data_IF_563374200390
#
_entry.id   IF_563374200390
#
_cell.length_a   1.000
_cell.length_b   1.000
_cell.length_c   1.000
_cell.angle_alpha   90.00
_cell.angle_beta   90.00
_cell.angle_gamma   90.00
#
_symmetry.space_group_name_H-M   'P 1'
#
loop_
_entity.id
_entity.type
_entity.pdbx_description
1 polymer ?
#
# COMPACT_ATOMS: atom_id res chain seq x y z
N UNK A 1 8.23 23.58 -30.22
CA UNK A 1 7.52 23.37 -29.06
C UNK A 1 9.40 22.97 -27.59
N UNK A 2 8.86 23.18 -27.11
CA UNK A 2 10.19 22.77 -25.81
C UNK A 2 9.86 21.92 -25.09
N UNK A 3 10.38 20.93 -24.91
CA UNK A 3 10.38 19.56 -23.66
C UNK A 3 10.29 20.39 -22.37
N UNK A 4 9.94 20.21 -20.99
CA UNK A 4 10.27 20.35 -19.73
C UNK A 4 11.50 19.62 -19.41
N UNK A 5 11.59 18.53 -19.84
CA UNK A 5 12.49 17.15 -19.69
C UNK A 5 12.37 16.30 -21.46
N UNK A 6 13.87 16.18 -21.58
CA UNK A 6 14.24 15.14 -22.34
C UNK A 6 15.31 14.24 -21.39
N UNK A 7 14.70 12.90 -22.08
CA UNK A 7 15.28 11.56 -21.91
C UNK A 7 16.25 11.37 -22.96
N UNK A 8 17.09 10.69 -23.21
CA UNK A 8 17.71 10.17 -24.11
C UNK A 8 18.50 8.66 -23.77
N UNK A 9 18.44 7.61 -24.49
CA UNK A 9 19.37 6.12 -24.66
C UNK A 9 19.40 5.81 -26.03
N UNK A 10 20.44 4.81 -25.91
CA UNK A 10 20.70 3.88 -26.85
C UNK A 10 19.23 2.45 -26.76
N UNK A 11 19.08 2.26 -25.45
CA UNK A 11 18.34 1.30 -25.06
C UNK A 11 16.74 1.84 -24.40
N UNK A 12 15.89 2.65 -25.37
CA UNK A 12 14.67 2.77 -25.10
C UNK A 12 13.29 1.86 -25.44
N UNK A 13 12.90 1.10 -24.45
CA UNK A 13 11.72 0.09 -24.70
C UNK A 13 10.31 0.73 -24.70
N UNK A 14 9.72 1.27 -25.58
CA UNK A 14 8.22 1.50 -25.65
C UNK A 14 6.91 1.02 -25.91
N UNK A 15 7.24 -0.94 -25.29
CA UNK A 15 6.37 -1.68 -25.70
C UNK A 15 5.48 -1.56 -26.64
N UNK A 16 5.67 -0.94 -28.35
CA UNK A 16 5.49 -1.08 -29.21
C UNK A 16 5.67 -1.81 -30.18
N UNK A 17 7.09 -2.34 -30.39
CA UNK A 17 7.68 -4.00 -30.12
C UNK A 17 8.67 -4.21 -28.93
N UNK A 18 9.20 -5.60 -28.84
CA UNK A 18 9.86 -6.48 -27.97
C UNK A 18 11.13 -6.11 -28.02
N UNK A 19 11.80 -5.18 -28.68
CA UNK A 19 12.95 -4.90 -28.42
C UNK A 19 13.09 -3.43 -28.39
N UNK A 20 14.36 -3.08 -27.70
CA UNK A 20 14.45 -1.29 -27.11
C UNK A 20 15.23 -0.93 -28.57
N UNK A 21 15.10 0.21 -28.56
CA UNK A 21 15.90 1.10 -29.45
C UNK A 21 16.54 2.45 -28.94
N UNK A 22 17.72 2.92 -30.03
CA UNK A 22 17.81 4.49 -29.92
C UNK A 22 16.85 5.55 -30.00
N UNK A 23 16.82 6.01 -28.75
CA UNK A 23 15.55 6.91 -28.87
C UNK A 23 15.66 8.19 -28.02
N UNK A 24 14.87 9.26 -27.99
CA UNK A 24 14.64 10.42 -27.06
C UNK A 24 13.27 9.99 -26.55
N UNK A 25 13.16 10.49 -25.25
CA UNK A 25 11.81 10.96 -24.59
C UNK A 25 11.66 12.44 -24.34
N UNK A 26 10.60 12.84 -24.88
CA UNK A 26 10.16 14.19 -24.47
C UNK A 26 8.99 14.34 -23.56
N UNK A 27 9.02 15.14 -22.16
CA UNK A 27 8.09 15.30 -21.23
C UNK A 27 7.81 16.66 -21.56
N UNK A 28 6.57 16.99 -21.22
CA UNK A 28 5.98 18.28 -21.77
C UNK A 28 5.10 18.05 -20.58
N UNK A 29 4.49 19.32 -19.78
CA UNK A 29 3.17 19.19 -18.60
C UNK A 29 3.30 18.19 -17.85
N UNK A 30 4.42 16.98 -17.44
CA UNK A 30 4.11 15.77 -17.09
C UNK A 30 3.07 14.60 -17.89
N UNK A 31 3.31 14.85 -19.51
CA UNK A 31 2.76 14.03 -20.47
C UNK A 31 3.58 14.05 -21.52
N UNK A 32 3.95 12.60 -22.10
CA UNK A 32 5.15 12.46 -23.15
C UNK A 32 4.61 12.89 -24.34
N UNK A 33 5.12 14.04 -25.05
CA UNK A 33 5.33 15.11 -26.15
C UNK A 33 5.76 14.30 -27.18
N UNK A 34 6.65 13.87 -27.38
CA UNK A 34 7.25 13.35 -28.18
C UNK A 34 8.09 12.11 -28.25
N UNK A 35 8.44 11.23 -28.88
CA UNK A 35 9.62 9.69 -28.68
C UNK A 35 9.54 9.73 -30.38
N UNK A 36 11.12 9.84 -30.57
CA UNK A 36 11.84 9.53 -32.35
C UNK A 36 13.19 9.23 -32.06
N UNK A 37 13.97 9.22 -32.93
CA UNK A 37 15.38 8.80 -33.13
C UNK A 37 16.47 10.43 -32.28
N UNK A 38 16.78 9.41 -31.75
CA UNK A 38 17.90 10.58 -31.01
C UNK A 38 18.59 11.39 -31.38
N UNK A 39 18.58 11.40 -32.90
CA UNK A 39 18.93 12.32 -34.33
C UNK A 39 18.07 13.79 -34.21
N UNK A 40 16.89 13.75 -33.81
CA UNK A 40 16.13 14.96 -33.91
C UNK A 40 15.82 15.00 -32.95
N UNK A 41 16.03 14.58 -32.06
CA UNK A 41 16.09 15.15 -30.10
C UNK A 41 15.93 16.75 -30.23
N UNK A 42 16.48 17.07 -30.59
CA UNK A 42 17.43 18.72 -30.47
C UNK A 42 16.29 19.78 -31.09
N UNK A 43 15.04 19.47 -31.33
CA UNK A 43 14.14 19.88 -31.71
C UNK A 43 13.15 20.49 -30.65
N UNK A 44 13.23 19.65 -29.54
CA UNK A 44 12.50 19.58 -28.19
C UNK A 44 13.30 20.04 -27.29
N UNK A 45 14.93 20.96 -27.15
CA UNK A 45 15.51 21.74 -26.37
C UNK A 45 15.44 23.15 -26.59
N UNK A 46 15.27 23.74 -25.31
CA UNK A 46 16.07 25.10 -25.32
C UNK A 46 16.67 25.24 -24.03
N UNK A 47 16.91 26.38 -23.49
CA UNK A 47 17.60 26.62 -22.26
C UNK A 47 16.89 26.56 -21.24
N UNK A 48 15.36 25.82 -20.91
CA UNK A 48 14.85 25.33 -20.03
C UNK A 48 14.69 24.21 -19.85
N UNK A 49 15.32 23.31 -21.02
CA UNK A 49 14.80 22.04 -20.85
C UNK A 49 15.72 21.28 -20.58
N UNK A 50 15.63 20.54 -19.22
CA UNK A 50 16.15 19.80 -18.15
C UNK A 50 16.52 18.28 -19.36
N UNK A 51 18.11 17.70 -19.84
CA UNK A 51 18.63 17.05 -20.74
C UNK A 51 19.28 15.82 -20.26
N UNK A 52 18.59 14.62 -20.19
CA UNK A 52 19.66 13.80 -19.49
C UNK A 52 19.91 12.55 -20.79
N UNK A 53 21.37 12.53 -20.31
CA UNK A 53 21.88 11.54 -21.38
C UNK A 53 22.07 10.36 -20.52
N UNK A 54 21.35 8.64 -20.88
CA UNK A 54 21.32 7.61 -20.50
C UNK A 54 22.32 7.01 -20.73
N UNK A 55 23.02 7.23 -21.96
CA UNK A 55 23.89 6.12 -22.68
C UNK A 55 23.04 4.68 -23.27
N UNK A 56 23.86 3.87 -22.45
CA UNK A 56 23.03 2.62 -22.60
C UNK A 56 21.95 2.27 -21.30
N UNK A 57 21.97 3.03 -20.34
CA UNK A 57 20.86 2.18 -19.56
C UNK A 57 19.42 2.42 -20.14
N UNK A 58 18.33 1.22 -19.63
CA UNK A 58 17.39 1.09 -20.18
C UNK A 58 16.18 2.09 -19.74
N UNK A 59 15.53 2.71 -20.54
CA UNK A 59 14.62 3.35 -20.64
C UNK A 59 13.17 2.85 -20.52
N UNK A 60 11.91 2.66 -19.61
CA UNK A 60 10.93 1.81 -19.79
C UNK A 60 9.74 3.08 -19.58
N UNK A 61 8.60 2.15 -19.33
CA UNK A 61 7.62 2.51 -18.98
C UNK A 61 7.60 2.16 -17.53
N UNK A 62 7.26 3.14 -16.71
CA UNK A 62 6.99 2.66 -15.15
C UNK A 62 5.98 1.01 -15.45
N UNK A 63 6.05 0.61 -14.38
CA UNK A 63 5.80 -0.93 -13.86
C UNK A 63 4.35 -0.36 -12.91
N UNK A 64 3.01 -1.47 -13.62
CA UNK A 64 1.56 -1.43 -12.90
C UNK A 64 1.92 -2.78 -12.29
N UNK A 65 1.33 -2.16 -10.82
CA UNK A 65 1.11 -3.52 -10.05
C UNK A 65 -0.28 -3.99 -9.96
N UNK A 66 -0.92 -5.08 -10.02
CA UNK A 66 -2.31 -5.54 -10.32
C UNK A 66 -3.00 -6.00 -8.89
N UNK A 67 -2.05 -6.30 -7.81
CA UNK A 67 -2.32 -7.80 -7.34
C UNK A 67 -2.58 -6.70 -5.51
N UNK A 68 -1.01 -6.16 -5.83
CA UNK A 68 -0.86 -5.67 -4.37
C UNK A 68 -1.17 -4.49 -3.93
N UNK A 69 -2.40 -4.12 -2.79
CA UNK A 69 -3.18 -3.41 -2.18
C UNK A 69 -2.48 -2.99 -0.78
N UNK A 70 -2.61 -2.05 -0.69
CA UNK A 70 -2.08 -1.10 0.75
C UNK A 70 -3.22 -1.53 1.45
N UNK A 71 -4.55 -1.55 1.63
CA UNK A 71 -5.66 -1.93 3.06
C UNK A 71 -5.11 -3.34 3.23
N UNK A 72 -4.51 -3.99 2.19
CA UNK A 72 -4.39 -5.48 2.94
C UNK A 72 -2.71 -5.36 3.43
N UNK A 73 -2.32 -5.44 2.71
CA UNK A 73 -0.51 -5.24 3.40
C UNK A 73 -0.37 -4.46 4.62
N UNK A 74 -1.49 -3.55 4.73
CA UNK A 74 -0.83 -2.77 6.14
C UNK A 74 -1.34 -3.73 6.87
N UNK A 75 -2.24 -4.68 7.25
CA UNK A 75 -2.57 -5.47 8.42
C UNK A 75 -1.17 -6.23 9.05
N UNK A 76 -0.31 -6.47 7.87
CA UNK A 76 1.11 -7.30 8.03
C UNK A 76 2.13 -6.21 8.95
N UNK A 77 1.95 -4.62 9.40
CA UNK A 77 3.00 -3.70 10.10
C UNK A 77 2.51 -3.27 11.12
N UNK A 78 0.77 -3.53 10.92
CA UNK A 78 0.13 -2.64 12.41
C UNK A 78 1.12 -2.85 14.10
N UNK A 79 1.17 -2.09 14.62
CA UNK A 79 1.42 -1.92 15.82
C UNK A 79 2.67 -2.20 16.65
N UNK A 80 2.89 -3.01 17.34
CA UNK A 80 4.52 -3.74 17.95
C UNK A 80 5.10 -4.28 17.29
N UNK A 81 6.13 -3.98 16.64
CA UNK A 81 7.72 -5.06 16.64
C UNK A 81 7.77 -5.60 17.03
N UNK A 82 7.21 -7.11 16.67
CA UNK A 82 8.25 -8.24 17.34
C UNK A 82 8.95 -8.84 16.19
N UNK A 83 9.60 -8.73 15.22
CA UNK A 83 9.96 -9.41 14.47
C UNK A 83 11.84 -9.94 15.05
N UNK A 84 11.90 -9.39 16.24
CA UNK A 84 13.60 -9.67 16.96
C UNK A 84 13.37 -10.35 18.26
N UNK A 85 12.02 -10.66 18.34
CA UNK A 85 11.59 -11.40 20.25
C UNK A 85 12.62 -12.77 19.90
N UNK A 86 13.15 -13.22 20.83
CA UNK A 86 13.45 -14.44 21.33
C UNK A 86 12.65 -15.29 22.55
N UNK A 87 11.86 -14.98 23.00
CA UNK A 87 10.50 -16.00 24.24
C UNK A 87 9.35 -15.10 23.93
N UNK A 88 8.85 -15.94 24.40
CA UNK A 88 7.02 -15.57 25.04
C UNK A 88 7.15 -14.20 25.58
N UNK A 89 7.82 -14.83 26.82
CA UNK A 89 7.79 -13.49 27.60
C UNK A 89 8.16 -12.02 27.25
N UNK A 90 9.33 -11.88 26.42
CA UNK A 90 9.89 -10.97 26.00
C UNK A 90 8.94 -9.74 24.60
N UNK A 91 7.98 -11.28 23.76
CA UNK A 91 6.90 -10.58 22.89
C UNK A 91 5.56 -10.08 24.02
N UNK A 92 5.32 -10.60 24.93
CA UNK A 92 3.95 -10.33 25.93
C UNK A 92 4.72 -8.88 26.62
N UNK A 93 5.83 -8.45 26.79
CA UNK A 93 6.31 -7.62 27.63
C UNK A 93 6.15 -6.04 26.66
N UNK A 94 6.59 -6.61 25.31
CA UNK A 94 6.33 -5.28 24.19
C UNK A 94 5.36 -5.35 23.73
N UNK A 95 4.35 -5.80 23.48
CA UNK A 95 2.96 -5.67 23.38
C UNK A 95 2.36 -5.15 24.51
N UNK A 96 2.59 -5.45 25.97
CA UNK A 96 2.16 -4.31 26.79
C UNK A 96 2.62 -3.07 26.98
N UNK A 97 3.92 -2.88 26.18
CA UNK A 97 4.48 -1.20 26.73
C UNK A 97 4.13 -0.60 25.37
N UNK A 98 3.40 -1.37 24.45
CA UNK A 98 3.22 -0.69 22.92
C UNK A 98 1.39 -0.21 23.91
N UNK A 99 0.72 -1.48 24.46
CA UNK A 99 -0.61 -0.91 24.78
C UNK A 99 -0.30 0.13 25.60
N UNK A 100 0.57 0.32 26.55
CA UNK A 100 0.22 1.06 27.72
C UNK A 100 0.62 2.36 27.20
N UNK A 101 1.98 2.49 26.55
CA UNK A 101 2.11 3.62 25.31
C UNK A 101 1.06 4.38 25.04
N UNK A 102 -0.04 3.66 23.99
CA UNK A 102 -1.31 3.80 23.53
C UNK A 102 -2.97 3.91 24.13
N UNK A 103 -2.83 4.26 25.16
CA UNK A 103 -4.06 3.80 25.99
C UNK A 103 -5.97 4.22 25.05
N UNK A 104 -5.30 5.36 24.21
CA UNK A 104 -6.63 5.50 23.73
C UNK A 104 -6.77 4.63 22.56
N UNK A 105 -5.72 3.98 22.11
CA UNK A 105 -6.66 3.21 20.79
C UNK A 105 -7.21 1.95 21.14
N UNK A 106 -8.72 1.83 20.19
CA UNK A 106 -9.66 0.45 20.47
C UNK A 106 -8.95 -0.54 20.64
N UNK A 107 -7.89 -1.34 19.79
CA UNK A 107 -7.12 -2.32 19.49
C UNK A 107 -5.69 -2.31 19.71
N UNK A 108 -4.95 -3.22 20.29
CA UNK A 108 -3.72 -3.55 20.15
C UNK A 108 -3.25 -4.00 18.68
N UNK A 109 -2.66 -3.75 18.04
CA UNK A 109 -1.91 -4.64 16.60
C UNK A 109 -0.57 -4.68 17.42
N UNK A 110 0.10 -5.83 16.76
CA UNK A 110 1.59 -6.25 16.69
C UNK A 110 1.90 -7.27 15.64
N UNK A 111 2.89 -7.34 15.09
CA UNK A 111 3.46 -8.15 14.45
C UNK A 111 4.80 -8.26 14.20
N UNK A 112 5.26 -9.52 12.71
CA UNK A 112 6.55 -10.06 12.61
C UNK A 112 7.55 -11.65 13.51
N UNK A 113 5.98 -11.39 14.56
CA UNK A 113 6.39 -12.48 15.65
C UNK A 113 6.44 -13.80 14.78
N UNK A 114 7.66 -14.87 14.85
CA UNK A 114 7.73 -15.95 14.84
C UNK A 114 7.69 -17.29 15.86
N UNK A 115 6.57 -18.34 15.72
CA UNK A 115 5.95 -18.92 16.36
C UNK A 115 7.39 -19.76 16.69
N UNK A 116 8.48 -20.04 16.22
CA UNK A 116 9.60 -20.81 16.29
C UNK A 116 10.41 -19.96 18.27
N UNK A 117 10.33 -18.60 18.28
CA UNK A 117 10.78 -17.59 19.40
C UNK A 117 9.86 -17.58 20.28
N UNK A 118 8.01 -18.49 20.20
CA UNK A 118 7.32 -18.00 20.98
C UNK A 118 6.37 -19.38 21.60
N UNK A 119 7.14 -20.61 21.18
CA UNK A 119 7.17 -22.28 21.52
C UNK A 119 6.40 -23.07 20.64
N UNK A 120 7.11 -22.60 19.24
CA UNK A 120 6.74 -23.66 18.16
C UNK A 120 5.43 -23.28 17.25
N UNK A 121 4.00 -22.81 18.38
CA UNK A 121 3.17 -22.88 17.77
C UNK A 121 2.08 -21.39 18.01
N UNK A 122 1.06 -21.12 17.77
CA UNK A 122 0.42 -20.16 18.18
C UNK A 122 0.02 -20.21 19.57
N UNK A 123 0.44 -19.08 20.51
CA UNK A 123 0.33 -19.01 22.03
C UNK A 123 -1.26 -18.88 22.42
N UNK A 124 -2.15 -19.36 23.11
CA UNK A 124 -3.17 -19.33 23.68
C UNK A 124 -3.62 -18.27 23.66
N UNK A 125 -5.13 -17.62 23.58
CA UNK A 125 -5.81 -16.29 23.46
C UNK A 125 -5.38 -15.76 25.46
N UNK A 126 -5.43 -16.96 26.10
CA UNK A 126 -5.27 -16.79 27.71
C UNK A 126 -3.94 -15.83 28.09
N UNK A 127 -2.44 -15.91 27.39
CA UNK A 127 -1.46 -15.25 27.12
C UNK A 127 -1.75 -13.88 27.21
N UNK A 128 -2.22 -13.39 26.17
CA UNK A 128 -2.61 -12.12 26.12
C UNK A 128 -3.33 -11.41 26.45
N UNK A 129 -4.35 -12.38 27.13
CA UNK A 129 -5.68 -11.63 28.20
C UNK A 129 -5.24 -11.10 29.50
N UNK A 130 -4.13 -11.84 30.04
CA UNK A 130 -3.02 -11.93 31.01
C UNK A 130 -2.58 -10.46 31.39
N UNK A 131 -2.12 -9.94 29.97
CA UNK A 131 -1.13 -8.39 29.86
C UNK A 131 -2.33 -7.58 29.69
N UNK A 132 -3.75 -8.09 28.54
CA UNK A 132 -4.77 -6.98 27.86
C UNK A 132 -5.65 -7.90 28.08
N UNK A 133 -6.84 -7.43 28.83
CA UNK A 133 -8.33 -7.83 28.86
C UNK A 133 -9.04 -6.62 28.52
N UNK A 134 -9.24 -5.98 28.90
CA UNK A 134 -9.82 -4.53 28.57
C UNK A 134 -10.15 -3.94 26.98
N UNK A 135 -9.62 -4.87 25.74
CA UNK A 135 -9.64 -4.83 24.72
C UNK A 135 -9.05 -5.49 23.79
N UNK A 136 -9.60 -5.47 22.66
CA UNK A 136 -8.95 -6.43 21.43
C UNK A 136 -7.28 -6.62 21.12
N UNK A 137 -6.71 -8.01 21.21
CA UNK A 137 -5.23 -7.70 20.78
C UNK A 137 -5.37 -8.56 19.19
N UNK A 138 -4.54 -8.02 18.44
CA UNK A 138 -3.80 -9.04 17.34
C UNK A 138 -2.93 -8.75 17.04
N UNK A 139 -2.37 -9.78 17.17
CA UNK A 139 -0.78 -10.03 16.65
C UNK A 139 -0.51 -10.67 15.56
N UNK A 140 -0.39 -10.28 13.91
CA UNK A 140 0.13 -11.13 13.29
C UNK A 140 1.49 -11.52 12.82
N UNK A 141 1.78 -12.85 12.95
CA UNK A 141 2.67 -13.55 12.24
C UNK A 141 3.87 -13.25 11.24
N UNK A 142 4.97 -13.91 11.16
CA UNK A 142 5.85 -13.13 10.23
C UNK A 142 5.46 -13.32 9.10
N UNK A 143 4.51 -14.46 8.69
CA UNK A 143 4.63 -14.97 7.61
C UNK A 143 2.74 -13.93 7.00
N UNK A 144 2.70 -13.47 7.71
CA UNK A 144 1.33 -12.68 7.44
C UNK A 144 -0.31 -13.71 7.36
N UNK A 145 0.03 -15.11 7.39
CA UNK A 145 -0.79 -16.24 7.26
C UNK A 145 -1.91 -16.62 8.20
N UNK A 146 -0.90 -16.25 9.62
CA UNK A 146 -1.73 -16.50 10.80
C UNK A 146 -1.77 -15.46 12.04
N UNK A 147 -2.21 -15.66 13.19
CA UNK A 147 -2.01 -14.48 13.73
C UNK A 147 -2.78 -14.84 15.42
N UNK A 148 -2.14 -14.45 16.53
CA UNK A 148 -2.23 -14.47 17.58
C UNK A 148 -3.51 -13.78 18.55
N UNK A 149 -4.80 -14.04 18.92
CA UNK A 149 -5.56 -13.03 18.86
C UNK A 149 -5.62 -13.18 20.62
N UNK A 150 -6.53 -12.43 21.53
CA UNK A 150 -7.02 -12.72 22.91
C UNK A 150 -8.25 -12.85 22.59
N UNK A 151 -9.26 -12.88 23.70
CA UNK A 151 -10.35 -13.60 24.04
C UNK A 151 -11.30 -12.49 22.78
N UNK A 152 -10.84 -11.29 23.74
CA UNK A 152 -12.16 -10.72 22.86
C UNK A 152 -12.02 -10.18 21.49
N UNK A 153 -10.96 -10.53 20.62
CA UNK A 153 -10.56 -10.52 19.12
C UNK A 153 -11.24 -11.07 18.65
N UNK A 154 -11.09 -12.91 18.91
CA UNK A 154 -11.38 -14.03 18.22
C UNK A 154 -13.38 -13.76 18.39
N UNK A 155 -13.90 -13.04 19.51
CA UNK A 155 -15.16 -12.87 19.49
C UNK A 155 -15.96 -11.95 18.66
N UNK A 156 -14.58 -10.51 18.84
CA UNK A 156 -15.67 -9.71 17.67
C UNK A 156 -15.35 -9.37 16.13
N UNK A 157 -14.04 -9.73 16.20
CA UNK A 157 -13.23 -9.82 14.90
C UNK A 157 -13.72 -11.27 13.60
N UNK A 158 -13.75 -12.41 14.81
CA UNK A 158 -13.54 -13.54 14.35
C UNK A 158 -13.08 -13.71 13.23
N UNK A 159 -11.57 -13.72 13.13
CA UNK A 159 -10.33 -14.14 12.42
C UNK A 159 -10.11 -15.45 12.67
N UNK A 160 -10.11 -16.47 12.10
CA UNK A 160 -9.53 -17.42 12.12
C UNK A 160 -7.92 -17.52 12.27
N UNK A 161 -7.49 -17.85 13.53
CA UNK A 161 -5.94 -17.47 13.95
C UNK A 161 -5.22 -18.15 13.09
N UNK A 162 -5.50 -19.20 12.15
CA UNK A 162 -4.65 -20.46 11.40
C UNK A 162 -4.77 -19.62 9.84
N UNK A 163 -5.35 -19.13 9.33
CA UNK A 163 -6.18 -18.69 7.61
C UNK A 163 -6.29 -17.00 7.85
N UNK A 164 -5.36 -16.30 8.10
CA UNK A 164 -4.95 -14.75 7.77
C UNK A 164 -4.95 -14.43 6.29
N UNK A 165 -6.03 -13.89 5.99
CA UNK A 165 -5.95 -13.06 4.01
C UNK A 165 -6.83 -12.09 4.89
N UNK A 166 -6.63 -11.08 3.48
CA UNK A 166 -7.51 -9.85 3.67
C UNK A 166 -9.20 -9.87 3.99
N UNK A 167 -9.66 -11.05 2.97
CA UNK A 167 -11.07 -10.64 2.84
C UNK A 167 -11.62 -11.50 4.51
N UNK A 168 -10.90 -12.33 4.93
CA UNK A 168 -10.74 -12.84 6.25
C UNK A 168 -10.60 -12.19 7.53
N UNK A 169 -9.83 -10.74 7.45
CA UNK A 169 -9.48 -10.05 8.37
C UNK A 169 -11.00 -8.44 8.07
N UNK A 170 -11.79 -8.38 7.16
CA UNK A 170 -12.04 -7.33 7.10
C UNK A 170 -12.90 -6.55 7.98
N UNK A 171 -13.43 -7.12 9.09
CA UNK A 171 -14.11 -6.71 10.00
C UNK A 171 -12.53 -6.08 11.10
N UNK A 172 -11.69 -6.33 11.09
CA UNK A 172 -10.91 -5.82 11.55
C UNK A 172 -10.65 -4.38 10.92
N UNK A 173 -10.48 -4.36 9.84
CA UNK A 173 -9.86 -3.09 8.45
C UNK A 173 -10.23 -1.67 8.66
N UNK A 174 -12.10 -1.79 9.18
CA UNK A 174 -12.38 -0.29 10.02
C UNK A 174 -11.37 0.28 10.90
N UNK A 175 -10.47 -0.53 11.62
CA UNK A 175 -10.15 -0.17 12.92
C UNK A 175 -8.75 0.46 12.87
N UNK A 176 -8.26 0.22 11.38
CA UNK A 176 -7.40 0.57 11.41
C UNK A 176 -7.13 1.42 9.68
N UNK A 177 -8.01 1.31 9.10
CA UNK A 177 -7.79 2.26 7.87
C UNK A 177 -9.42 3.58 8.37
N UNK A 178 -9.75 4.03 9.02
CA UNK A 178 -10.14 4.79 9.91
C UNK A 178 -9.63 6.35 10.68
N UNK A 179 -8.22 5.81 10.98
CA UNK A 179 -7.19 6.59 11.43
C UNK A 179 -6.73 7.45 10.54
N UNK A 180 -7.04 8.34 10.46
CA UNK A 180 -6.40 8.93 8.78
C UNK A 180 -5.09 9.54 9.04
N UNK A 181 -4.95 10.17 10.27
CA UNK A 181 -3.61 10.71 10.55
C UNK A 181 -2.73 9.95 10.12
N UNK A 182 -2.74 8.37 11.08
CA UNK A 182 -1.73 6.87 10.94
C UNK A 182 -1.72 6.64 9.94
N UNK A 183 -3.15 6.61 8.92
CA UNK A 183 -2.65 5.88 7.28
C UNK A 183 -1.91 6.55 6.27
N UNK A 184 -2.25 8.17 6.19
CA UNK A 184 -1.13 8.96 5.41
C UNK A 184 0.28 8.43 5.70
N UNK A 185 0.96 8.27 6.89
CA UNK A 185 2.28 8.25 6.91
C UNK A 185 2.40 6.82 6.31
N UNK A 186 2.14 5.88 6.77
CA UNK A 186 2.29 4.59 6.58
C UNK A 186 1.87 4.27 4.50
N UNK A 187 0.93 5.00 4.35
CA UNK A 187 0.51 4.93 2.79
C UNK A 187 1.52 5.66 1.90
N UNK A 188 2.20 6.72 2.54
CA UNK A 188 3.48 7.70 1.92
C UNK A 188 5.14 6.54 1.94
N UNK A 189 4.64 6.11 2.98
CA UNK A 189 6.18 5.34 2.87
C UNK A 189 5.68 3.56 1.97
N UNK A 190 4.68 3.32 1.95
CA UNK A 190 3.86 2.32 1.00
C UNK A 190 4.35 2.79 -0.69
N UNK A 191 3.95 3.54 -0.77
CA UNK A 191 4.28 4.57 -2.30
C UNK A 191 6.09 4.66 -2.30
N UNK A 192 6.74 5.37 -1.22
CA UNK A 192 7.74 5.36 -1.42
C UNK A 192 8.38 3.82 -1.78
N UNK A 193 7.98 2.95 -1.29
CA UNK A 193 8.53 1.20 -1.10
C UNK A 193 8.28 1.18 -2.77
N UNK A 194 7.00 1.46 -3.10
CA UNK A 194 6.82 0.62 -4.89
C UNK A 194 7.45 1.83 -5.75
N UNK A 195 7.55 2.86 -5.68
CA UNK A 195 8.55 3.54 -6.26
C UNK A 195 9.62 3.36 -6.68
N UNK A 196 10.10 3.07 -5.38
CA UNK A 196 11.88 2.57 -5.64
C UNK A 196 11.71 1.07 -6.39
N UNK A 197 11.45 0.21 -6.25
CA UNK A 197 11.02 -0.58 -7.51
C UNK A 197 10.12 -0.74 -8.82
N UNK A 198 10.33 0.69 -9.06
CA UNK A 198 9.84 0.88 -10.56
C UNK A 198 8.40 0.94 -10.46
N UNK A 199 7.35 0.98 -9.75
CA UNK A 199 6.10 1.19 -9.62
C UNK A 199 5.52 2.26 -9.74
N UNK A 200 4.48 1.95 -10.99
CA UNK A 200 3.73 4.07 -10.99
C UNK A 200 2.61 3.97 -10.83
N UNK A 201 1.76 2.91 -10.85
CA UNK A 201 0.64 2.47 -11.07
C UNK A 201 0.36 1.16 -9.98
N UNK A 202 -0.79 1.21 -9.55
CA UNK A 202 -1.12 0.45 -8.46
C UNK A 202 -2.92 0.13 -8.90
N UNK A 203 -3.15 -1.33 -8.43
CA UNK A 203 -4.94 -1.38 -7.72
C UNK A 203 -4.97 -1.34 -6.83
N UNK A 204 -5.40 -0.46 -6.46
CA UNK A 204 -6.04 -0.59 -4.69
C UNK A 204 -7.24 -1.40 -4.89
N UNK A 205 -7.33 -2.41 -4.30
CA UNK A 205 -8.66 -3.13 -3.37
C UNK A 205 -9.26 -2.85 -2.47
N UNK A 206 -10.11 -2.09 -1.93
CA UNK A 206 -10.75 -2.07 -0.85
C UNK A 206 -12.47 -2.97 -0.43
N UNK A 207 -12.56 -2.75 0.22
CA UNK A 207 -13.73 -3.70 0.62
C UNK A 207 -14.96 -3.06 1.06
N UNK A 208 -15.85 -3.12 0.65
CA UNK A 208 -17.50 -2.34 0.76
C UNK A 208 -17.13 -1.06 0.39
N UNK A 209 -16.91 0.41 1.46
CA UNK A 209 -16.82 1.58 0.91
C UNK A 209 -15.58 2.01 1.76
N UNK A 210 -14.48 0.94 1.68
CA UNK A 210 -12.81 1.66 1.76
C UNK A 210 -12.91 1.55 2.92
N UNK A 211 -13.67 1.93 4.29
CA UNK A 211 -13.91 2.22 5.56
C UNK A 211 -13.01 3.69 5.61
N UNK A 212 -13.15 4.67 5.37
CA UNK A 212 -12.40 5.57 5.25
C UNK A 212 -11.20 5.93 3.88
N UNK A 213 -10.71 4.59 3.34
CA UNK A 213 -9.55 5.16 3.24
C UNK A 213 -9.51 6.04 2.13
N UNK A 214 -10.36 6.17 0.84
CA UNK A 214 -11.01 6.77 0.02
C UNK A 214 -10.97 8.22 0.37
N UNK A 215 -10.54 9.07 1.72
CA UNK A 215 -10.31 10.37 2.20
C UNK A 215 -9.45 10.17 1.96
N UNK A 216 -8.20 9.42 2.70
CA UNK A 216 -6.86 9.48 2.33
C UNK A 216 -6.49 9.75 1.33
N UNK A 217 -6.61 9.27 0.11
CA UNK A 217 -6.64 9.34 -1.13
C UNK A 217 -7.07 10.43 -2.01
N UNK A 218 -7.98 11.01 -1.40
CA UNK A 218 -8.82 12.31 -1.85
C UNK A 218 -7.57 13.28 -1.38
N UNK A 219 -7.44 13.65 0.21
CA UNK A 219 -6.25 14.21 0.74
C UNK A 219 -4.94 14.34 0.00
N UNK A 220 -4.49 13.27 0.11
CA UNK A 220 -3.06 13.26 -0.49
C UNK A 220 -3.39 13.45 -2.03
N UNK A 221 -4.07 13.16 -3.26
CA UNK A 221 -4.26 13.73 -4.26
C UNK A 221 -4.74 15.16 -4.34
N UNK A 222 -5.27 16.03 -3.71
CA UNK A 222 -6.11 17.41 -3.26
C UNK A 222 -4.36 18.19 -2.60
N UNK A 223 -3.25 17.74 -1.74
CA UNK A 223 -2.04 18.00 -1.29
C UNK A 223 -1.01 17.77 -2.65
N UNK A 224 -1.51 17.02 -3.74
CA UNK A 224 -0.33 16.33 -5.04
C UNK A 224 0.90 16.00 -4.33
N UNK A 225 0.50 14.98 -3.46
CA UNK A 225 1.58 13.89 -2.46
C UNK A 225 1.04 12.55 -2.96
N UNK A 226 0.07 12.30 -4.18
CA UNK A 226 0.24 10.81 -4.64
C UNK A 226 1.36 11.08 -5.70
N UNK A 227 2.13 10.12 -4.98
CA UNK A 227 3.77 9.50 -6.21
C UNK A 227 3.09 8.60 -7.18
N UNK A 228 2.36 7.82 -7.06
CA UNK A 228 1.44 6.68 -7.48
C UNK A 228 0.06 7.09 -8.76
N UNK A 229 -0.62 6.29 -9.85
CA UNK A 229 -1.87 6.66 -10.00
C UNK A 229 -2.19 5.48 -9.57
N UNK A 230 -3.71 5.94 -9.00
CA UNK A 230 -4.03 4.68 -8.12
C UNK A 230 -5.47 4.16 -8.87
N UNK A 231 -5.44 2.91 -9.62
CA UNK A 231 -6.59 2.56 -10.16
C UNK A 231 -7.21 2.48 -8.50
N UNK A 232 -9.10 2.29 -8.13
CA UNK A 232 -9.04 1.92 -6.95
C UNK A 232 -10.68 0.97 -7.65
N UNK A 233 -10.75 -0.23 -6.73
CA UNK A 233 -12.09 -0.95 -6.79
C UNK A 233 -12.90 -1.48 -5.61
N UNK A 234 -13.97 -1.21 -4.96
CA UNK A 234 -14.67 -2.21 -4.46
C UNK A 234 -15.58 -3.92 -4.42
N UNK A 235 -14.71 -4.00 -4.10
CA UNK A 235 -14.98 -5.85 -3.68
C UNK A 235 -15.99 -5.77 -2.64
N UNK A 236 -17.37 -6.46 -2.46
CA UNK A 236 -18.31 -6.76 -2.15
C UNK A 236 -18.14 -7.67 -0.81
N UNK A 237 -17.62 -7.52 0.78
CA UNK A 237 -16.94 -8.34 1.79
C UNK A 237 -17.95 -8.81 2.62
N UNK A 238 -18.30 -7.41 3.46
CA UNK A 238 -19.21 -7.61 4.55
C UNK A 238 -20.67 -7.47 4.03
N UNK A 239 -20.63 -7.08 2.47
CA UNK A 239 -22.81 -7.05 2.17
C UNK A 239 -22.97 -7.45 0.75
N UNK A 240 -23.93 -7.25 0.50
CA UNK A 240 -23.98 -7.17 -1.21
C UNK A 240 -23.23 -5.80 -1.67
N UNK A 241 -23.04 -6.46 -3.03
CA UNK A 241 -22.49 -5.47 -3.80
C UNK A 241 -23.31 -4.03 -3.68
N UNK A 242 -22.81 -2.63 -3.07
CA UNK A 242 -23.41 -1.49 -3.08
C UNK A 242 -23.18 -0.83 -4.17
N UNK A 243 -24.16 -0.62 -5.41
CA UNK A 243 -24.07 -0.27 -6.82
C UNK A 243 -24.06 1.37 -6.21
N UNK A 244 -24.98 1.84 -5.19
CA UNK A 244 -25.41 3.42 -4.61
C UNK A 244 -23.49 4.20 -4.79
N UNK A 245 -22.68 3.20 -3.69
CA UNK A 245 -21.18 3.41 -3.45
C UNK A 245 -20.66 3.65 -4.62
N UNK A 246 -20.72 2.83 -5.92
CA UNK A 246 -19.83 2.34 -6.85
C UNK A 246 -20.06 3.44 -7.86
N UNK A 247 -21.50 4.16 -8.25
CA UNK A 247 -21.44 5.36 -8.99
C UNK A 247 -21.01 6.51 -8.39
N UNK A 248 -21.22 6.96 -6.95
CA UNK A 248 -20.80 7.60 -6.24
C UNK A 248 -19.34 8.13 -6.79
N UNK A 249 -18.56 6.43 -6.64
CA UNK A 249 -16.89 6.66 -6.61
C UNK A 249 -16.63 6.71 -7.84
N UNK A 250 -17.14 6.38 -8.92
CA UNK A 250 -17.07 6.68 -10.25
C UNK A 250 -16.96 8.22 -10.47
N UNK A 251 -18.21 9.05 -10.00
CA UNK A 251 -18.55 10.76 -10.20
C UNK A 251 -17.24 11.33 -9.60
N UNK A 252 -16.95 11.13 -8.22
CA UNK A 252 -16.26 11.59 -7.71
C UNK A 252 -14.49 11.65 -7.41
N UNK A 253 -14.40 10.25 -8.18
CA UNK A 253 -12.52 10.01 -8.37
C UNK A 253 -12.40 9.50 -10.29
N UNK A 254 -12.02 10.09 -10.71
CA UNK A 254 -12.37 10.25 -11.88
C UNK A 254 -10.67 11.15 -12.72
N UNK A 255 -9.59 11.39 -11.98
CA UNK A 255 -8.57 11.93 -12.61
C UNK A 255 -7.51 11.18 -12.86
N UNK A 256 -6.39 11.52 -14.01
CA UNK A 256 -5.40 10.92 -14.24
C UNK A 256 -4.89 10.23 -12.99
N UNK A 257 -4.55 10.79 -12.05
CA UNK A 257 -4.25 9.76 -10.61
C UNK A 257 -4.90 8.81 -9.46
N UNK A 258 -6.36 9.19 -9.36
CA UNK A 258 -6.77 8.58 -9.10
C UNK A 258 -8.28 8.54 -9.04
N UNK A 259 -8.51 7.37 -9.94
CA UNK A 259 -9.85 6.88 -10.36
C UNK A 259 -10.31 5.34 -9.54
N UNK A 260 -11.55 6.03 -9.99
CA UNK A 260 -12.64 4.35 -9.37
C UNK A 260 -12.50 3.17 -10.92
N UNK A 261 -12.03 1.89 -10.68
CA UNK A 261 -12.23 1.03 -12.13
C UNK A 261 -13.14 -0.38 -11.95
N UNK A 262 -13.75 -0.16 -10.90
CA UNK A 262 -14.79 -1.38 -10.31
C UNK A 262 -15.73 -1.11 -9.02
#
# INVERSE_FOLDING_TARGET
MAADILLYSKNVFTAKTLEPAPLYVAVKGGLIAGVGPISEKDQWIDSHTKVYDLGDRVISPGFTDTHSFFTGYEFGFLGADLTNVKSLDEALDIIKEYADKHPLKKIVFGHGVDWDNVGGKIPGPEALDRIISDRPVIIVHANRRQAWLNTMALEFYRIDPEHVFAEGNWRAMNAYLSDEDFVVDDFVEYMKLLNSRGITTTMEMGFDEFYGFTNVLRKLEDEDRLTLRIAFMSQAVADLPNVPYGVWAKNNFNSDKLFFDG
#
